data_IF_463967363485
#
_entry.id   IF_463967363485
#
_cell.length_a   1.000
_cell.length_b   1.000
_cell.length_c   1.000
_cell.angle_alpha   90.00
_cell.angle_beta   90.00
_cell.angle_gamma   90.00
#
_symmetry.space_group_name_H-M   'P 1'
#
loop_
_entity.id
_entity.type
_entity.pdbx_description
1 polymer ?
#
# COMPACT_ATOMS: atom_id res chain seq x y z
N UNK A 1 -16.97 7.31 -30.72
CA UNK A 1 -16.62 8.26 -29.34
C UNK A 1 -17.52 9.63 -29.22
N UNK A 2 -18.79 8.63 -27.82
CA UNK A 2 -19.88 10.17 -27.35
C UNK A 2 -18.69 11.31 -26.52
N UNK A 3 -18.77 12.13 -27.04
CA UNK A 3 -18.79 13.77 -25.96
C UNK A 3 -19.12 13.13 -23.92
N UNK A 4 -18.38 12.75 -23.36
CA UNK A 4 -18.90 12.36 -22.21
C UNK A 4 -19.37 14.06 -22.46
N UNK A 5 -21.01 14.40 -22.00
CA UNK A 5 -22.08 15.53 -21.28
C UNK A 5 -21.44 15.72 -19.68
N UNK A 6 -21.56 16.33 -19.46
CA UNK A 6 -21.51 16.69 -17.97
C UNK A 6 -22.39 16.52 -17.37
N UNK A 7 -22.76 15.05 -17.04
CA UNK A 7 -23.49 14.87 -16.11
C UNK A 7 -24.08 15.41 -15.39
N UNK A 8 -23.70 16.58 -14.58
CA UNK A 8 -24.34 17.56 -13.52
C UNK A 8 -25.94 18.23 -15.05
N UNK A 9 -25.18 18.23 -16.07
CA UNK A 9 -26.14 19.28 -17.45
C UNK A 9 -27.70 18.30 -17.32
N UNK A 10 -27.50 16.90 -17.18
CA UNK A 10 -28.64 16.21 -17.12
C UNK A 10 -29.66 16.50 -15.80
N UNK A 11 -28.98 16.94 -14.55
CA UNK A 11 -30.31 17.37 -14.02
C UNK A 11 -31.34 18.33 -14.28
N UNK A 12 -31.93 18.19 -13.21
CA UNK A 12 -33.18 19.19 -13.39
C UNK A 12 -32.58 21.10 -13.18
N UNK A 13 -33.03 22.31 -14.24
CA UNK A 13 -32.12 23.22 -14.32
C UNK A 13 -31.82 23.85 -12.87
N UNK A 14 -32.86 23.95 -12.08
CA UNK A 14 -32.57 24.68 -10.54
C UNK A 14 -31.52 24.07 -9.64
N UNK A 15 -31.73 22.91 -10.03
CA UNK A 15 -29.89 21.96 -9.66
C UNK A 15 -29.18 22.55 -10.27
N UNK A 16 -28.81 22.43 -11.72
CA UNK A 16 -27.81 22.51 -12.24
C UNK A 16 -27.54 24.04 -11.59
N UNK A 17 -28.55 24.98 -11.40
CA UNK A 17 -27.74 26.38 -11.47
C UNK A 17 -27.16 26.79 -9.73
N UNK A 18 -28.19 25.94 -8.98
CA UNK A 18 -27.34 26.11 -7.21
C UNK A 18 -25.89 25.12 -7.34
N UNK A 19 -25.89 23.82 -8.13
CA UNK A 19 -24.16 23.51 -8.05
C UNK A 19 -23.38 23.86 -8.77
N UNK A 20 -23.95 24.82 -9.69
CA UNK A 20 -22.48 25.78 -10.17
C UNK A 20 -22.12 26.60 -9.66
N UNK A 21 -23.53 27.34 -8.65
CA UNK A 21 -23.33 28.40 -8.25
C UNK A 21 -22.36 28.48 -6.64
N UNK A 22 -22.50 26.87 -6.40
CA UNK A 22 -21.87 26.22 -5.15
C UNK A 22 -20.24 26.64 -5.62
N UNK A 23 -20.09 25.56 -6.80
CA UNK A 23 -19.00 25.19 -7.54
C UNK A 23 -18.26 26.79 -7.36
N UNK A 24 -18.72 27.76 -7.46
CA UNK A 24 -18.18 29.23 -8.12
C UNK A 24 -17.52 29.41 -6.79
N UNK A 25 -18.54 29.34 -5.35
CA UNK A 25 -18.10 29.46 -3.95
C UNK A 25 -16.79 28.45 -3.09
N UNK A 26 -17.56 27.81 -3.49
CA UNK A 26 -16.30 26.40 -3.21
C UNK A 26 -14.97 26.47 -4.23
N UNK A 27 -14.76 26.83 -5.48
CA UNK A 27 -13.42 27.47 -6.05
C UNK A 27 -12.74 28.43 -5.15
N UNK A 28 -13.69 29.51 -4.91
CA UNK A 28 -12.92 30.72 -3.49
C UNK A 28 -12.48 30.58 -2.67
N UNK A 29 -13.03 29.28 -2.04
CA UNK A 29 -12.69 28.58 -0.77
C UNK A 29 -11.50 27.77 -0.89
N UNK A 30 -11.90 26.75 -1.94
CA UNK A 30 -10.30 26.44 -1.94
C UNK A 30 -9.11 27.01 -2.46
N UNK A 31 -9.17 28.50 -3.42
CA UNK A 31 -8.12 29.06 -3.50
C UNK A 31 -7.23 29.66 -2.46
N UNK A 32 -8.00 29.98 -0.80
CA UNK A 32 -7.69 30.65 0.04
C UNK A 32 -7.02 29.14 0.88
N UNK A 33 -7.28 28.68 1.16
CA UNK A 33 -6.88 27.07 1.30
C UNK A 33 -5.38 26.74 0.73
N UNK A 34 -5.66 26.75 -0.33
CA UNK A 34 -4.28 26.51 -1.67
C UNK A 34 -3.37 27.35 -0.95
N UNK A 35 -3.48 28.92 -1.15
CA UNK A 35 -2.56 29.56 -0.70
C UNK A 35 -1.96 29.68 0.31
N UNK A 36 -2.94 29.26 1.38
CA UNK A 36 -2.52 28.97 2.82
C UNK A 36 -1.75 27.96 2.99
N UNK A 37 -1.94 27.09 2.44
CA UNK A 37 -1.17 25.87 2.40
C UNK A 37 0.29 25.60 1.76
N UNK A 38 0.43 26.85 0.45
CA UNK A 38 2.06 26.89 -0.11
C UNK A 38 2.71 27.75 0.90
N UNK A 39 1.93 28.85 1.68
CA UNK A 39 3.03 29.48 2.49
C UNK A 39 3.16 28.62 3.69
N UNK A 40 2.61 27.61 3.89
CA UNK A 40 2.98 26.86 5.34
C UNK A 40 4.00 25.62 4.87
N UNK A 41 3.87 25.00 3.40
CA UNK A 41 5.09 24.28 3.17
C UNK A 41 6.12 25.05 2.79
N UNK A 42 6.14 25.96 2.29
CA UNK A 42 7.46 26.51 1.97
C UNK A 42 8.31 26.24 3.61
N UNK A 43 7.33 27.24 4.23
CA UNK A 43 8.60 26.87 6.01
C UNK A 43 8.89 25.34 6.42
N UNK A 44 7.85 24.57 5.98
CA UNK A 44 8.33 23.33 6.31
C UNK A 44 9.36 22.79 5.87
N UNK A 45 9.43 23.04 4.17
CA UNK A 45 10.11 22.91 3.24
C UNK A 45 11.69 22.59 3.24
N UNK A 46 11.93 24.07 4.28
CA UNK A 46 13.43 24.89 4.26
C UNK A 46 14.31 23.27 5.21
N UNK A 47 13.57 22.45 6.47
CA UNK A 47 13.72 21.42 6.86
C UNK A 47 14.40 20.34 5.64
N UNK A 48 13.98 20.39 4.92
CA UNK A 48 14.28 18.99 3.88
C UNK A 48 15.34 18.92 3.41
N UNK A 49 16.08 17.87 3.47
CA UNK A 49 16.95 17.10 2.66
C UNK A 49 16.98 16.46 1.53
N UNK A 50 17.03 16.95 0.19
CA UNK A 50 17.14 16.00 -0.81
C UNK A 50 18.40 15.66 -1.55
N UNK A 51 18.58 14.39 -1.54
CA UNK A 51 20.08 13.77 -2.34
C UNK A 51 19.44 13.46 -3.69
N UNK A 52 20.54 14.28 -4.45
CA UNK A 52 20.38 13.90 -6.20
C UNK A 52 20.84 11.96 -6.43
N UNK A 53 20.28 11.44 -7.69
CA UNK A 53 20.41 10.76 -8.04
C UNK A 53 21.65 10.84 -8.85
N UNK A 54 22.67 10.13 -9.00
CA UNK A 54 23.83 10.57 -9.71
C UNK A 54 23.96 8.73 -10.41
N UNK A 55 24.18 9.04 -11.96
CA UNK A 55 24.43 7.69 -12.43
C UNK A 55 23.30 6.85 -13.08
N UNK A 56 22.97 5.72 -13.31
CA UNK A 56 23.15 4.50 -13.94
C UNK A 56 23.33 3.12 -13.35
N UNK A 57 22.46 1.93 -12.81
CA UNK A 57 22.86 1.01 -12.75
C UNK A 57 21.97 -0.43 -13.40
N UNK A 58 22.26 -0.89 -13.64
CA UNK A 58 22.54 -2.16 -14.59
C UNK A 58 22.22 -3.51 -13.43
N UNK A 59 21.50 -4.54 -13.82
CA UNK A 59 21.13 -5.89 -12.99
C UNK A 59 19.90 -6.81 -13.14
N UNK A 60 20.04 -7.91 -11.96
CA UNK A 60 18.71 -8.32 -12.26
C UNK A 60 18.00 -8.15 -10.83
N UNK A 61 16.85 -7.56 -11.73
CA UNK A 61 15.77 -7.22 -10.48
C UNK A 61 14.36 -8.09 -10.85
N UNK A 62 14.09 -8.57 -9.79
CA UNK A 62 12.77 -9.26 -9.66
C UNK A 62 11.81 -8.98 -9.24
N UNK A 63 10.73 -8.95 -9.28
CA UNK A 63 9.49 -8.33 -9.45
C UNK A 63 8.18 -9.20 -8.73
N UNK A 64 7.38 -8.99 -7.81
CA UNK A 64 6.18 -9.95 -7.34
C UNK A 64 5.53 -8.93 -6.83
N UNK A 65 3.93 -8.82 -7.37
CA UNK A 65 2.48 -8.28 -7.01
C UNK A 65 1.45 -9.31 -7.18
N UNK A 66 0.52 -8.97 -6.30
CA UNK A 66 -0.53 -10.05 -6.47
C UNK A 66 -2.58 -9.39 -6.48
N UNK A 67 -3.10 -9.82 -6.98
CA UNK A 67 -4.59 -8.82 -7.21
C UNK A 67 -5.69 -9.98 -6.60
N UNK A 68 -6.77 -9.34 -6.22
CA UNK A 68 -7.66 -9.84 -5.48
C UNK A 68 -9.17 -9.52 -5.86
N UNK A 69 -10.33 -9.80 -5.44
CA UNK A 69 -11.46 -10.03 -5.98
C UNK A 69 -12.17 -8.42 -4.89
N UNK A 70 -12.25 -7.33 -5.40
CA UNK A 70 -12.39 -6.12 -4.79
C UNK A 70 -13.90 -6.24 -3.75
N UNK A 71 -14.55 -7.27 -4.54
CA UNK A 71 -15.94 -7.45 -3.54
C UNK A 71 -16.17 -9.09 -4.23
N UNK A 72 -16.72 -9.51 -2.98
CA UNK A 72 -16.71 -11.45 -3.24
C UNK A 72 -18.35 -11.20 -4.51
N UNK A 73 -18.88 -12.22 -4.92
CA UNK A 73 -19.95 -13.03 -5.40
C UNK A 73 -20.24 -13.58 -4.44
N UNK A 74 -22.34 -13.20 -4.48
CA UNK A 74 -23.35 -14.22 -3.27
C UNK A 74 -23.85 -14.60 -4.47
N UNK A 75 -23.40 -15.66 -4.59
CA UNK A 75 -24.42 -16.63 -5.55
C UNK A 75 -24.70 -18.06 -4.55
N UNK A 76 -25.43 -18.65 -4.64
CA UNK A 76 -25.73 -20.14 -4.72
C UNK A 76 -25.76 -20.53 -3.29
N UNK A 77 -26.00 -19.70 -2.39
CA UNK A 77 -26.06 -19.82 -0.89
C UNK A 77 -24.53 -19.70 -0.15
N UNK A 78 -23.22 -18.97 -0.95
CA UNK A 78 -22.24 -18.54 -0.79
C UNK A 78 -21.99 -17.26 -1.44
N UNK A 79 -20.26 -17.17 -0.79
CA UNK A 79 -19.51 -15.65 -1.04
C UNK A 79 -18.34 -16.53 -2.03
N UNK A 80 -18.24 -15.94 -2.87
CA UNK A 80 -17.05 -16.34 -4.19
C UNK A 80 -16.46 -14.90 -4.18
N UNK A 81 -14.73 -15.74 -3.94
CA UNK A 81 -14.00 -14.30 -4.54
C UNK A 81 -12.64 -15.32 -4.84
N UNK A 82 -11.84 -14.10 -6.37
CA UNK A 82 -10.46 -15.20 -6.66
C UNK A 82 -9.56 -13.95 -6.39
N UNK A 83 -8.42 -14.47 -6.75
CA UNK A 83 -6.42 -13.93 -6.07
C UNK A 83 -6.20 -14.30 -7.60
N UNK A 84 -5.39 -13.63 -7.66
CA UNK A 84 -3.74 -13.60 -8.69
C UNK A 84 -2.51 -13.49 -7.94
N UNK A 85 -1.56 -13.39 -8.44
CA UNK A 85 -0.21 -13.14 -8.01
C UNK A 85 0.72 -13.64 -8.94
N UNK A 86 1.91 -12.93 -9.50
CA UNK A 86 2.99 -13.47 -9.71
C UNK A 86 4.30 -12.62 -9.86
N UNK A 87 5.61 -13.36 -10.31
CA UNK A 87 6.70 -12.38 -10.23
C UNK A 87 7.08 -12.44 -12.15
N UNK A 88 7.90 -11.60 -11.94
CA UNK A 88 8.69 -11.27 -13.18
C UNK A 88 10.19 -10.81 -13.23
N UNK A 89 11.32 -11.42 -13.76
CA UNK A 89 12.28 -11.49 -13.75
C UNK A 89 12.71 -10.29 -15.27
N UNK A 90 13.73 -9.26 -15.00
CA UNK A 90 14.18 -8.39 -15.67
C UNK A 90 15.95 -8.36 -15.40
N UNK A 91 16.57 -8.90 -16.43
CA UNK A 91 17.88 -8.74 -16.42
C UNK A 91 18.14 -7.53 -17.70
N UNK A 92 19.23 -6.29 -17.35
CA UNK A 92 19.67 -5.28 -17.52
C UNK A 92 18.34 -4.79 -18.93
N UNK A 93 17.19 -4.86 -17.93
CA UNK A 93 15.65 -3.91 -18.58
C UNK A 93 15.13 -5.00 -19.54
N UNK A 94 15.23 -6.30 -19.85
CA UNK A 94 14.75 -7.34 -20.47
C UNK A 94 13.94 -8.26 -19.76
N UNK A 95 12.80 -8.83 -19.80
CA UNK A 95 12.14 -9.70 -19.21
C UNK A 95 12.44 -11.00 -19.94
N UNK A 96 12.96 -11.99 -18.59
CA UNK A 96 13.59 -13.30 -19.11
C UNK A 96 13.36 -14.63 -18.50
N UNK A 97 12.26 -13.99 -17.44
CA UNK A 97 11.36 -15.43 -16.87
C UNK A 97 10.05 -14.57 -16.27
N UNK A 98 9.47 -15.60 -16.02
CA UNK A 98 7.90 -15.02 -14.93
C UNK A 98 6.94 -16.33 -15.14
N UNK A 99 6.44 -16.43 -13.84
CA UNK A 99 5.17 -17.15 -13.66
C UNK A 99 4.48 -16.63 -12.56
N UNK A 100 3.00 -17.24 -12.81
CA UNK A 100 1.85 -16.82 -12.03
C UNK A 100 1.11 -17.92 -11.57
N UNK A 101 0.01 -17.11 -10.25
CA UNK A 101 -0.52 -18.15 -9.69
C UNK A 101 -1.80 -17.33 -9.53
N UNK A 102 -2.91 -18.19 -9.90
CA UNK A 102 -4.27 -17.94 -9.18
C UNK A 102 -5.08 -18.83 -8.52
N UNK A 103 -6.27 -18.62 -7.36
CA UNK A 103 -6.35 -19.23 -6.67
C UNK A 103 -8.10 -18.47 -6.26
N UNK A 104 -8.52 -19.72 -5.54
CA UNK A 104 -10.37 -19.07 -5.31
C UNK A 104 -10.60 -19.10 -3.89
N UNK A 105 -11.19 -18.19 -3.04
CA UNK A 105 -12.07 -18.67 -2.07
C UNK A 105 -13.64 -18.51 -2.40
N UNK A 106 -13.88 -20.00 -1.67
CA UNK A 106 -15.36 -19.92 -1.81
C UNK A 106 -15.57 -20.35 0.25
N UNK A 107 -16.82 -19.39 0.46
CA UNK A 107 -17.21 -19.78 2.11
C UNK A 107 -19.07 -19.73 2.15
N UNK A 108 -19.84 -20.50 3.10
CA UNK A 108 -20.90 -20.95 2.72
C UNK A 108 -21.88 -20.03 3.78
N UNK A 109 -21.32 -18.60 4.03
CA UNK A 109 -22.00 -17.98 4.57
C UNK A 109 -21.26 -17.50 6.14
N UNK A 110 -20.78 -16.14 6.29
CA UNK A 110 -20.21 -15.81 7.55
C UNK A 110 -19.44 -14.12 7.17
N UNK A 111 -18.90 -13.67 8.18
CA UNK A 111 -18.44 -12.06 8.45
C UNK A 111 -17.94 -11.87 7.09
N UNK A 112 -18.05 -10.59 6.71
CA UNK A 112 -17.47 -10.36 5.01
C UNK A 112 -16.10 -9.85 5.45
N UNK A 113 -16.39 -9.56 7.26
CA UNK A 113 -14.35 -8.95 7.32
C UNK A 113 -13.93 -9.86 7.58
N UNK A 114 -14.02 -11.45 7.70
CA UNK A 114 -13.36 -12.59 8.13
C UNK A 114 -12.58 -12.72 6.51
N UNK A 115 -13.92 -13.01 5.44
CA UNK A 115 -13.39 -13.35 4.31
C UNK A 115 -12.78 -12.49 3.46
N UNK A 116 -12.36 -10.73 3.40
CA UNK A 116 -11.65 -10.72 3.08
C UNK A 116 -10.74 -9.93 3.67
N UNK A 117 -10.04 -10.64 4.79
CA UNK A 117 -8.93 -10.92 5.96
C UNK A 117 -8.13 -12.19 5.22
N UNK A 118 -8.93 -13.21 5.12
CA UNK A 118 -8.41 -14.61 4.54
C UNK A 118 -7.85 -14.33 2.81
N UNK A 119 -9.22 -13.83 2.39
CA UNK A 119 -8.32 -13.81 0.95
C UNK A 119 -7.54 -12.67 0.79
N UNK A 120 -7.30 -11.97 1.69
CA UNK A 120 -5.91 -11.17 1.27
C UNK A 120 -4.68 -11.85 1.91
N UNK A 121 -5.10 -12.72 2.76
CA UNK A 121 -3.96 -13.18 3.56
C UNK A 121 -3.42 -14.59 2.17
N UNK A 122 -4.23 -14.98 1.56
CA UNK A 122 -4.35 -16.26 0.94
C UNK A 122 -3.55 -15.36 -0.55
N UNK A 123 -3.77 -14.63 -1.19
CA UNK A 123 -3.27 -13.35 -2.39
C UNK A 123 -1.95 -12.77 -1.67
N UNK A 124 -1.91 -12.51 -0.64
CA UNK A 124 -0.16 -12.30 0.30
C UNK A 124 0.54 -13.49 -0.19
N UNK A 125 0.04 -14.71 0.66
CA UNK A 125 0.67 -15.79 0.42
C UNK A 125 1.47 -15.87 -1.06
N UNK A 126 0.51 -16.22 -2.14
CA UNK A 126 1.08 -16.48 -3.32
C UNK A 126 1.77 -15.53 -3.73
N UNK A 127 2.16 -14.21 -3.29
CA UNK A 127 2.60 -13.02 -3.93
C UNK A 127 4.27 -13.35 -3.08
N UNK A 128 4.46 -13.74 -1.95
CA UNK A 128 5.11 -13.97 -0.94
C UNK A 128 5.94 -15.12 -1.67
N UNK A 129 5.26 -16.23 -1.98
CA UNK A 129 5.94 -17.57 -2.74
C UNK A 129 6.23 -17.29 -4.11
N UNK A 130 5.69 -16.20 -5.08
CA UNK A 130 6.13 -16.08 -6.34
C UNK A 130 7.04 -15.51 -6.06
N UNK A 131 7.75 -14.28 -4.72
CA UNK A 131 8.96 -13.43 -4.55
C UNK A 131 9.73 -14.40 -4.33
N UNK A 132 9.78 -15.22 -3.19
CA UNK A 132 10.61 -16.36 -2.82
C UNK A 132 11.13 -17.25 -3.54
N UNK A 133 10.36 -17.95 -4.93
CA UNK A 133 10.51 -18.45 -6.23
C UNK A 133 11.63 -18.12 -6.72
N UNK A 134 11.18 -17.10 -7.15
CA UNK A 134 12.18 -15.50 -7.79
C UNK A 134 13.66 -15.38 -7.60
N UNK A 135 13.35 -15.19 -5.96
CA UNK A 135 14.65 -15.46 -5.62
C UNK A 135 15.69 -16.39 -5.62
N UNK A 136 15.78 -17.41 -5.01
CA UNK A 136 15.85 -18.73 -4.84
C UNK A 136 16.09 -19.18 -6.63
N UNK A 137 15.71 -19.52 -7.63
CA UNK A 137 16.05 -19.85 -9.06
C UNK A 137 16.68 -18.55 -9.75
N UNK A 138 16.95 -17.43 -9.42
CA UNK A 138 17.73 -16.02 -10.60
C UNK A 138 18.11 -15.58 -9.53
N UNK A 139 18.73 -15.32 -8.02
CA UNK A 139 19.45 -14.77 -6.83
C UNK A 139 19.52 -13.04 -7.54
N UNK A 140 18.32 -12.59 -7.63
CA UNK A 140 18.33 -11.47 -7.88
C UNK A 140 19.26 -10.39 -7.50
N UNK A 141 19.73 -9.15 -7.63
CA UNK A 141 20.54 -7.82 -7.37
C UNK A 141 19.32 -6.92 -6.14
N UNK A 142 17.95 -7.27 -6.90
CA UNK A 142 17.13 -6.40 -6.11
C UNK A 142 15.56 -7.60 -6.38
N UNK A 143 15.05 -7.34 -5.07
CA UNK A 143 13.20 -7.79 -5.24
C UNK A 143 12.34 -7.07 -4.65
N UNK A 144 11.62 -6.06 -5.90
CA UNK A 144 10.81 -5.35 -5.44
C UNK A 144 9.10 -6.36 -5.11
N UNK A 145 8.89 -5.92 -4.01
CA UNK A 145 7.60 -5.73 -3.41
C UNK A 145 6.48 -4.87 -3.81
N UNK A 146 5.48 -4.83 -4.58
CA UNK A 146 4.41 -3.99 -4.41
C UNK A 146 3.60 -3.99 -3.18
N UNK A 147 3.62 -2.50 -2.33
CA UNK A 147 3.43 -2.27 -1.04
C UNK A 147 4.07 -2.90 0.01
N UNK A 148 3.80 -2.18 1.42
CA UNK A 148 4.75 -2.38 2.50
C UNK A 148 4.80 -3.72 3.05
N UNK A 149 5.95 -4.72 3.55
CA UNK A 149 6.49 -5.28 3.81
C UNK A 149 5.16 -6.36 4.90
N UNK A 150 4.18 -5.75 5.27
CA UNK A 150 3.19 -6.26 6.43
C UNK A 150 2.22 -5.74 5.92
N UNK A 151 1.74 -5.52 4.71
CA UNK A 151 0.54 -4.89 4.11
C UNK A 151 -0.62 -5.70 4.59
N UNK A 152 -0.45 -7.18 5.07
CA UNK A 152 -1.47 -7.82 4.99
C UNK A 152 -2.08 -8.64 6.75
N UNK A 153 -0.94 -7.45 7.75
CA UNK A 153 -1.42 -8.02 8.67
C UNK A 153 -2.63 -7.09 9.23
N UNK A 154 -3.15 -6.53 8.68
CA UNK A 154 -4.79 -5.93 10.05
C UNK A 154 -5.68 -7.01 9.84
N UNK A 155 -6.14 -7.17 11.38
CA UNK A 155 -7.17 -8.34 11.29
C UNK A 155 -6.89 -9.80 11.22
N UNK A 156 -5.91 -10.11 11.28
CA UNK A 156 -5.23 -11.13 10.76
C UNK A 156 -5.57 -11.78 12.58
N UNK A 157 -5.96 -11.26 13.59
CA UNK A 157 -6.13 -12.08 15.04
C UNK A 157 -7.51 -12.83 14.45
N UNK A 158 -8.51 -11.86 13.64
CA UNK A 158 -9.68 -12.67 13.84
C UNK A 158 -9.72 -14.38 13.05
N UNK A 159 -8.96 -14.82 12.16
CA UNK A 159 -8.97 -15.68 11.33
C UNK A 159 -7.94 -16.80 11.55
N UNK A 160 -7.70 -16.74 13.18
CA UNK A 160 -6.43 -17.48 13.57
C UNK A 160 -7.16 -19.27 13.10
N UNK A 161 -8.65 -18.87 13.76
CA UNK A 161 -9.29 -20.25 14.41
C UNK A 161 -9.69 -20.97 13.06
N UNK A 162 -9.81 -20.50 11.56
CA UNK A 162 -10.68 -20.56 10.65
C UNK A 162 -9.39 -21.90 10.12
N UNK A 163 -10.62 -22.56 10.02
CA UNK A 163 -9.76 -24.31 9.19
C UNK A 163 -9.68 -23.50 7.29
N UNK A 164 -8.68 -24.05 7.03
CA UNK A 164 -8.20 -23.63 5.70
C UNK A 164 -8.13 -25.23 4.96
N UNK A 165 -8.57 -25.58 4.11
CA UNK A 165 -8.67 -26.43 3.59
C UNK A 165 -7.50 -27.07 2.09
N UNK A 166 -6.27 -27.04 2.73
CA UNK A 166 -5.32 -27.16 1.86
C UNK A 166 -4.52 -28.27 2.63
N UNK A 167 -3.62 -29.10 1.84
CA UNK A 167 -2.30 -30.18 2.53
C UNK A 167 -1.78 -29.76 3.83
N UNK A 168 -1.06 -28.62 2.91
CA UNK A 168 -0.01 -27.89 4.04
C UNK A 168 -0.87 -27.21 4.75
N UNK A 169 -1.43 -26.17 4.87
CA UNK A 169 -1.71 -25.31 5.70
C UNK A 169 -3.64 -25.56 6.82
N UNK A 170 -3.51 -25.91 7.63
CA UNK A 170 -4.73 -26.68 8.12
C UNK A 170 -5.36 -25.34 8.92
N UNK A 171 -4.79 -23.98 9.42
CA UNK A 171 -5.74 -22.75 10.22
C UNK A 171 -5.05 -21.73 9.68
N UNK A 172 -5.99 -20.70 9.58
CA UNK A 172 -5.59 -18.97 9.63
C UNK A 172 -4.28 -18.85 10.34
N UNK A 173 -4.19 -19.54 11.49
CA UNK A 173 -2.92 -18.96 12.10
C UNK A 173 -1.74 -19.72 11.14
N UNK A 174 -1.64 -20.76 10.39
CA UNK A 174 -0.56 -21.88 10.01
C UNK A 174 -0.47 -20.22 8.71
N UNK A 175 -1.39 -20.07 7.90
CA UNK A 175 -1.54 -18.97 6.99
C UNK A 175 -1.03 -18.02 7.27
N UNK A 176 -1.22 -17.21 8.50
CA UNK A 176 -0.33 -16.25 8.87
C UNK A 176 0.94 -16.38 9.35
N UNK A 177 1.59 -17.63 10.28
CA UNK A 177 2.76 -17.78 10.72
C UNK A 177 3.33 -17.75 8.55
N UNK A 178 2.85 -18.38 7.81
CA UNK A 178 4.02 -18.88 6.78
C UNK A 178 3.68 -17.57 6.17
N UNK A 179 2.98 -16.62 5.61
CA UNK A 179 3.43 -15.51 5.29
C UNK A 179 4.13 -14.44 5.40
N UNK A 180 4.22 -14.32 7.36
CA UNK A 180 5.06 -13.54 8.34
C UNK A 180 6.99 -13.76 7.28
N UNK A 181 6.24 -15.47 7.86
CA UNK A 181 7.77 -15.92 7.62
C UNK A 181 8.59 -15.52 6.82
N UNK A 182 7.58 -16.04 5.09
CA UNK A 182 8.48 -15.61 4.15
C UNK A 182 8.39 -14.47 3.90
N UNK A 183 7.72 -13.53 3.90
CA UNK A 183 8.43 -12.08 4.30
C UNK A 183 9.53 -11.59 5.11
N UNK A 184 9.32 -12.10 6.50
CA UNK A 184 11.04 -12.29 6.85
C UNK A 184 12.25 -12.54 6.19
N UNK A 185 11.86 -14.33 5.74
CA UNK A 185 13.22 -14.38 4.73
C UNK A 185 13.28 -13.59 3.98
N UNK A 186 12.65 -13.02 3.04
CA UNK A 186 12.69 -11.91 1.78
C UNK A 186 13.71 -11.52 2.76
N UNK A 187 12.87 -10.31 3.76
CA UNK A 187 13.87 -9.54 4.18
C UNK A 187 15.14 -9.58 4.11
N UNK A 188 15.33 -10.92 5.44
CA UNK A 188 16.78 -11.43 5.28
C UNK A 188 17.64 -11.23 4.10
N UNK A 189 17.63 -11.32 3.09
CA UNK A 189 18.16 -11.10 2.05
C UNK A 189 18.80 -10.30 1.56
N UNK A 190 18.46 -9.14 1.95
CA UNK A 190 18.80 -7.56 2.26
C UNK A 190 18.47 -7.18 1.12
N UNK A 191 17.95 -7.72 -0.17
CA UNK A 191 17.70 -7.52 -1.30
C UNK A 191 15.58 -6.91 -1.48
N UNK A 192 15.76 -7.33 -0.67
CA UNK A 192 14.00 -6.81 -1.05
C UNK A 192 13.78 -5.74 -0.87
N UNK A 193 13.00 -4.88 -1.45
CA UNK A 193 12.36 -3.26 -1.72
C UNK A 193 10.79 -3.28 -1.54
N UNK A 194 10.21 -3.16 -1.16
CA UNK A 194 8.77 -2.51 -0.43
C UNK A 194 8.79 -1.00 -1.71
N UNK A 195 7.99 -1.05 -2.97
CA UNK A 195 7.31 -0.24 -3.74
C UNK A 195 6.01 0.59 -3.29
N UNK A 196 5.99 1.61 -2.43
CA UNK A 196 4.42 2.24 -2.23
C UNK A 196 4.10 3.01 -2.92
N UNK A 197 3.19 3.04 -4.14
CA UNK A 197 2.52 3.73 -4.64
C UNK A 197 2.09 4.52 -4.37
N UNK A 198 0.72 4.38 -3.58
CA UNK A 198 -0.02 4.87 -2.89
C UNK A 198 -0.11 4.95 -0.88
N UNK A 199 0.76 5.84 -0.86
CA UNK A 199 1.70 6.12 0.47
C UNK A 199 0.07 7.55 0.97
N UNK A 200 -0.43 6.87 1.97
CA UNK A 200 -1.74 7.68 2.66
C UNK A 200 -1.08 8.09 4.07
N UNK A 201 -0.13 8.31 4.33
CA UNK A 201 0.85 8.18 5.92
C UNK A 201 0.87 9.99 5.95
N UNK A 202 0.77 10.32 7.17
CA UNK A 202 0.90 11.38 7.67
C UNK A 202 2.09 11.89 8.97
N UNK A 203 3.34 11.06 8.30
CA UNK A 203 4.10 11.07 9.38
C UNK A 203 4.48 12.83 9.77
N UNK A 204 4.48 13.61 8.73
CA UNK A 204 5.13 15.20 9.09
C UNK A 204 4.31 15.45 9.74
N UNK A 205 3.43 15.67 9.42
CA UNK A 205 2.15 16.27 10.29
C UNK A 205 1.87 15.83 11.79
N UNK A 206 2.23 14.12 12.06
CA UNK A 206 2.06 13.65 13.22
C UNK A 206 3.44 14.39 14.32
N UNK A 207 4.37 14.36 13.50
CA UNK A 207 5.89 14.73 13.89
C UNK A 207 5.69 16.88 14.36
N UNK A 208 5.01 17.66 13.47
CA UNK A 208 4.48 18.74 13.66
C UNK A 208 3.40 18.82 15.13
N UNK A 209 2.66 18.31 15.02
CA UNK A 209 1.58 18.50 16.37
C UNK A 209 2.63 18.16 17.31
N UNK A 210 3.63 17.00 17.53
CA UNK A 210 4.19 16.57 18.96
C UNK A 210 5.12 17.81 19.02
N UNK A 211 6.03 18.43 18.04
CA UNK A 211 6.54 19.26 18.52
C UNK A 211 6.47 20.82 18.86
N UNK A 212 5.42 20.69 17.51
CA UNK A 212 4.69 22.65 17.73
C UNK A 212 3.69 22.72 17.42
N UNK A 213 3.32 22.14 17.16
CA UNK A 213 1.22 21.66 18.08
C UNK A 213 0.45 21.31 16.82
N UNK A 214 -0.96 21.82 16.85
CA UNK A 214 -1.79 21.73 15.81
C UNK A 214 -1.60 22.51 15.13
N UNK A 215 -1.60 23.18 15.08
CA UNK A 215 -1.60 24.51 14.52
C UNK A 215 -0.66 24.97 13.02
N UNK A 216 0.56 24.20 13.32
CA UNK A 216 1.79 23.56 12.15
C UNK A 216 1.06 22.84 11.29
N UNK A 217 0.69 22.30 11.74
CA UNK A 217 -0.08 20.98 10.95
C UNK A 217 -0.55 21.26 9.41
N UNK A 218 -0.20 20.68 8.22
CA UNK A 218 -0.14 21.08 6.83
C UNK A 218 -1.53 20.60 6.29
N UNK A 219 -1.70 19.77 7.05
CA UNK A 219 -3.09 18.70 6.66
C UNK A 219 -3.48 17.81 5.46
N UNK A 220 -2.07 17.63 5.14
CA UNK A 220 -2.15 17.20 3.79
C UNK A 220 -1.19 15.86 4.05
N UNK A 221 -1.39 14.86 3.28
CA UNK A 221 -0.38 13.82 3.67
C UNK A 221 1.10 13.66 2.53
N UNK A 222 1.74 12.98 3.45
CA UNK A 222 3.51 13.28 3.33
C UNK A 222 3.74 13.45 1.66
N UNK A 223 2.95 12.40 0.89
CA UNK A 223 3.26 12.30 -0.59
C UNK A 223 3.17 13.71 -1.12
N UNK A 224 1.55 14.49 -0.97
CA UNK A 224 1.29 14.93 -1.58
C UNK A 224 2.40 16.41 -1.25
N UNK A 225 2.40 16.63 0.03
CA UNK A 225 3.64 17.54 0.23
C UNK A 225 4.82 17.38 -0.05
N UNK A 226 5.66 16.18 -0.60
CA UNK A 226 6.55 16.24 -1.38
C UNK A 226 6.81 16.08 -2.97
N UNK A 227 5.55 15.80 -3.61
CA UNK A 227 5.07 16.76 -4.70
C UNK A 227 4.86 17.64 -4.86
N UNK A 228 4.68 18.52 -4.03
CA UNK A 228 4.65 20.09 -4.35
C UNK A 228 6.72 20.80 -4.35
N UNK A 229 7.36 19.99 -3.32
CA UNK A 229 8.56 20.43 -3.03
C UNK A 229 9.64 19.82 -3.22
N UNK A 230 9.32 18.23 -3.75
CA UNK A 230 10.86 17.55 -3.94
C UNK A 230 10.99 17.50 -5.45
N UNK A 231 12.33 18.04 -5.71
CA UNK A 231 12.93 18.02 -7.57
C UNK A 231 12.96 17.07 -8.19
N UNK A 232 12.76 16.84 -9.10
CA UNK A 232 12.91 15.73 -10.28
C UNK A 232 14.71 15.04 -10.01
N UNK A 233 14.77 13.74 -10.12
CA UNK A 233 16.23 12.81 -9.72
C UNK A 233 16.68 13.60 -8.74
N UNK A 234 15.80 12.85 -7.20
CA UNK A 234 16.12 12.75 -5.81
C UNK A 234 15.68 11.68 -5.48
N UNK A 235 16.28 11.74 -3.71
CA UNK A 235 15.55 11.19 -2.90
C UNK A 235 15.85 11.93 -1.64
N UNK A 236 14.60 11.52 -0.70
CA UNK A 236 14.37 11.82 0.47
C UNK A 236 14.04 10.95 1.75
N UNK A 237 14.74 10.73 3.08
CA UNK A 237 14.29 9.98 3.89
C UNK A 237 13.90 10.98 4.87
N UNK A 238 13.18 10.26 5.49
CA UNK A 238 12.55 10.69 6.85
C UNK A 238 13.44 10.84 8.30
N UNK A 239 14.36 10.46 7.60
CA UNK A 239 15.84 10.06 8.86
C UNK A 239 16.16 11.94 9.55
N UNK A 240 16.04 12.80 8.28
CA UNK A 240 16.25 14.28 8.82
C UNK A 240 14.87 15.18 9.49
N UNK A 241 14.09 14.34 9.56
CA UNK A 241 12.93 15.03 10.40
C UNK A 241 12.67 14.12 11.34
N UNK A 242 12.63 12.30 11.75
CA UNK A 242 12.45 12.13 12.57
C UNK A 242 12.55 10.40 12.63
N UNK A 243 13.16 10.10 13.89
CA UNK A 243 13.61 8.44 13.83
C UNK A 243 12.73 7.73 13.37
N UNK A 244 11.32 7.63 13.31
CA UNK A 244 9.72 6.45 13.64
C UNK A 244 9.02 7.37 12.86
N UNK A 245 8.72 7.38 11.52
CA UNK A 245 7.57 7.75 10.85
C UNK A 245 6.23 7.43 10.78
N UNK A 246 5.92 5.58 11.26
CA UNK A 246 5.38 5.19 10.86
C UNK A 246 4.44 5.32 12.58
N UNK A 247 5.14 5.28 13.13
CA UNK A 247 5.04 5.72 14.79
C UNK A 247 4.23 7.35 14.84
N UNK A 248 4.90 8.37 13.94
CA UNK A 248 4.50 9.77 14.11
C UNK A 248 2.94 9.63 13.30
N UNK A 249 3.13 8.69 12.05
CA UNK A 249 1.55 9.00 11.72
C UNK A 249 0.36 8.43 12.34
N UNK A 250 0.94 6.90 13.02
CA UNK A 250 0.68 6.77 14.09
C UNK A 250 -0.34 7.46 15.30
N UNK A 251 0.47 8.18 15.66
CA UNK A 251 0.36 9.34 16.91
C UNK A 251 -0.86 10.29 16.51
N UNK A 252 -0.42 11.08 14.87
CA UNK A 252 -1.58 11.58 14.19
C UNK A 252 -2.51 10.92 14.37
N UNK A 253 -2.58 10.10 13.79
CA UNK A 253 -3.98 9.42 13.49
C UNK A 253 -4.66 9.17 15.50
N UNK A 254 -4.15 8.78 15.75
CA UNK A 254 -4.92 9.19 17.70
C UNK A 254 -5.32 10.21 18.19
N UNK A 255 -4.04 11.61 17.82
CA UNK A 255 -4.22 12.45 18.14
C UNK A 255 -5.61 12.97 17.60
N UNK A 256 -6.12 12.85 15.84
CA UNK A 256 -7.41 13.10 15.34
C UNK A 256 -8.50 12.22 16.18
N UNK A 257 -8.36 10.82 15.97
CA UNK A 257 -9.41 10.55 16.62
C UNK A 257 -9.73 11.19 18.37
N UNK A 258 -8.82 11.70 19.37
CA UNK A 258 -9.61 12.46 20.28
C UNK A 258 -10.33 13.43 20.18
N UNK A 259 -9.71 14.21 19.09
CA UNK A 259 -9.89 15.49 18.68
C UNK A 259 -10.87 15.31 17.98
N UNK A 260 -11.54 14.35 17.29
CA UNK A 260 -12.94 14.25 16.39
C UNK A 260 -13.93 13.53 18.20
N UNK A 261 -13.64 13.03 18.75
CA UNK A 261 -13.96 12.96 20.30
C UNK A 261 -14.68 13.77 21.07
N UNK A 262 -14.01 15.41 20.57
CA UNK A 262 -14.28 16.36 21.23
C UNK A 262 -13.21 16.66 22.56
N UNK A 263 -12.20 16.01 22.64
CA UNK A 263 -10.76 16.80 23.01
C UNK A 263 -10.35 17.85 22.74
N UNK A 264 -9.98 19.05 23.85
CA UNK A 264 -9.03 20.11 22.99
C UNK A 264 -7.78 19.65 23.39
N UNK A 265 -6.96 20.49 22.62
CA UNK A 265 -5.08 20.18 22.32
C UNK A 265 -4.78 20.34 24.03
N UNK A 266 -5.13 21.17 24.39
CA UNK A 266 -4.77 21.02 25.78
C UNK A 266 -4.92 20.02 27.03
N UNK A 267 -5.55 19.30 26.87
CA UNK A 267 -6.40 18.03 27.35
C UNK A 267 -5.58 16.84 26.88
N UNK A 268 -5.02 17.29 25.97
CA UNK A 268 -4.22 15.93 25.12
C UNK A 268 -2.51 15.28 25.68
N UNK A 269 -2.20 15.12 26.57
CA UNK A 269 -1.30 14.35 26.73
C UNK A 269 -0.58 14.00 25.45
N UNK A 270 0.32 14.22 25.01
CA UNK A 270 1.44 13.88 24.07
C UNK A 270 1.91 12.61 23.81
N UNK A 271 2.80 12.40 24.93
CA UNK A 271 3.47 11.49 25.23
C UNK A 271 3.12 10.24 25.44
N UNK A 272 1.88 10.97 26.46
CA UNK A 272 1.16 9.60 26.85
C UNK A 272 0.28 9.00 25.49
N UNK A 273 0.13 10.05 24.76
CA UNK A 273 -0.66 9.36 23.25
C UNK A 273 0.51 8.36 22.84
N UNK A 274 1.88 8.67 22.67
CA UNK A 274 2.49 8.33 21.51
C UNK A 274 3.04 6.92 22.35
N UNK A 275 3.64 6.59 23.65
CA UNK A 275 3.39 5.52 24.07
C UNK A 275 2.86 4.45 23.83
N UNK A 276 0.98 5.05 23.62
CA UNK A 276 -0.48 4.08 23.78
C UNK A 276 -0.17 3.73 21.87
N UNK A 277 0.63 4.48 21.20
CA UNK A 277 0.99 3.84 19.85
C UNK A 277 2.13 2.39 19.75
N UNK A 278 3.19 3.08 20.74
CA UNK A 278 3.55 1.73 21.02
C UNK A 278 3.08 0.25 21.52
N UNK A 279 2.33 0.60 22.15
CA UNK A 279 1.52 -0.26 22.73
C UNK A 279 0.98 -1.25 21.80
N UNK A 280 -0.17 -0.25 20.64
CA UNK A 280 -1.12 -0.59 20.31
C UNK A 280 -0.51 -1.56 19.12
N UNK A 281 1.28 -0.88 18.81
CA UNK A 281 1.75 -1.95 17.91
C UNK A 281 2.24 -3.19 18.35
N UNK A 282 3.05 -3.28 19.57
CA UNK A 282 3.45 -4.43 19.84
C UNK A 282 1.86 -5.26 20.16
N UNK A 283 1.16 -4.92 20.72
CA UNK A 283 -0.28 -5.64 20.47
C UNK A 283 -0.79 -6.12 19.13
N UNK A 284 -0.88 -5.32 18.61
CA UNK A 284 -1.21 -5.70 17.01
C UNK A 284 -0.03 -6.65 16.02
N UNK A 285 1.58 -6.56 16.46
CA UNK A 285 2.12 -7.59 15.67
C UNK A 285 2.11 -8.85 16.87
N UNK A 286 2.21 -9.03 17.85
CA UNK A 286 1.84 -9.77 18.53
C UNK A 286 0.48 -10.88 18.32
N UNK A 287 -0.75 -10.03 18.21
CA UNK A 287 -1.81 -10.67 17.70
C UNK A 287 -2.43 -10.72 16.52
N UNK A 288 -1.71 -9.95 15.99
CA UNK A 288 -1.88 -10.52 13.95
C UNK A 288 -0.98 -11.25 13.37
N UNK A 289 0.18 -11.10 14.12
CA UNK A 289 0.95 -12.00 13.29
C UNK A 289 1.95 -12.62 13.96
N UNK A 290 1.26 -13.48 14.91
CA UNK A 290 1.75 -14.09 16.02
C UNK A 290 3.62 -13.80 16.45
N UNK A 291 4.35 -12.77 16.54
CA UNK A 291 5.73 -12.48 16.81
C UNK A 291 5.72 -11.43 17.42
N UNK A 292 6.89 -10.91 18.04
CA UNK A 292 6.91 -9.54 18.97
C UNK A 292 7.64 -8.76 17.97
N UNK A 293 6.90 -7.66 18.25
CA UNK A 293 7.78 -6.02 17.46
C UNK A 293 9.28 -6.33 17.91
N UNK A 294 9.99 -6.12 18.51
CA UNK A 294 11.00 -6.35 18.62
C UNK A 294 12.15 -7.55 17.86
N UNK A 295 11.24 -8.49 17.63
CA UNK A 295 11.91 -9.41 16.55
C UNK A 295 11.98 -9.24 14.88
N UNK A 296 10.93 -8.51 14.65
CA UNK A 296 10.90 -7.60 13.12
C UNK A 296 12.22 -6.83 12.91
N UNK A 297 12.81 -7.01 11.92
CA UNK A 297 13.90 -6.25 11.06
C UNK A 297 14.10 -4.42 11.27
N UNK A 298 14.50 -3.53 11.61
CA UNK A 298 14.13 -2.32 11.78
C UNK A 298 14.24 -1.99 10.45
N UNK A 299 12.79 -1.20 9.90
CA UNK A 299 12.34 -0.56 8.83
C UNK A 299 12.75 0.49 8.50
N UNK A 300 12.82 1.40 7.47
CA UNK A 300 13.34 3.02 6.86
C UNK A 300 12.11 3.24 5.58
N UNK A 301 11.39 4.29 5.30
CA UNK A 301 11.03 4.75 4.43
C UNK A 301 11.59 5.53 3.64
N UNK A 302 12.08 6.04 2.49
CA UNK A 302 12.37 6.90 1.91
C UNK A 302 11.47 7.71 1.04
N UNK A 303 11.43 8.32 -0.14
CA UNK A 303 10.60 9.05 -1.36
C UNK A 303 11.73 9.12 -2.13
N UNK A 304 11.19 8.43 -3.58
CA UNK A 304 12.37 8.29 -4.73
C UNK A 304 11.61 9.61 -5.94
N UNK A 305 11.62 10.17 -6.62
CA UNK A 305 11.29 11.34 -7.63
C UNK A 305 12.37 11.08 -8.97
N UNK A 306 12.23 10.23 -9.66
CA UNK A 306 13.41 10.92 -11.13
C UNK A 306 11.97 11.69 -12.23
N UNK A 307 11.07 12.33 -12.00
CA UNK A 307 10.39 13.28 -13.02
C UNK A 307 9.78 14.37 -12.22
N UNK A 308 9.59 15.61 -12.77
CA UNK A 308 8.58 16.57 -12.79
C UNK A 308 7.17 16.04 -13.01
N UNK A 309 6.92 15.62 -14.14
CA UNK A 309 5.58 14.91 -14.73
C UNK A 309 4.71 14.06 -13.56
N UNK A 310 5.42 13.63 -12.77
CA UNK A 310 4.92 12.45 -11.83
C UNK A 310 5.04 12.52 -10.32
N UNK A 311 4.43 12.21 -9.39
CA UNK A 311 4.45 12.50 -7.82
C UNK A 311 5.85 11.32 -7.58
N UNK A 312 6.33 11.81 -6.36
CA UNK A 312 7.45 10.96 -5.58
C UNK A 312 6.31 9.28 -5.52
N UNK A 313 7.17 8.31 -5.20
CA UNK A 313 6.78 7.21 -4.57
C UNK A 313 7.53 6.95 -3.42
N UNK A 314 7.17 6.10 -2.42
CA UNK A 314 7.52 5.98 -1.62
C UNK A 314 8.20 4.27 -1.27
N UNK A 315 9.39 4.08 -0.84
CA UNK A 315 9.79 2.98 -0.81
C UNK A 315 9.96 2.62 1.04
N UNK A 316 9.70 0.98 1.63
CA UNK A 316 10.17 0.77 2.78
C UNK A 316 11.01 -0.65 2.11
N UNK A 317 12.20 -0.41 2.96
CA UNK A 317 13.43 -1.40 3.28
C UNK A 317 14.12 -1.29 4.12
N UNK A 318 15.48 -2.30 4.84
CA UNK A 318 15.92 -2.43 6.00
C UNK A 318 16.65 -0.83 5.90
N UNK A 319 16.78 -0.37 7.77
CA UNK A 319 17.17 0.69 7.84
C UNK A 319 18.50 1.13 7.27
N UNK A 320 19.39 0.09 6.68
CA UNK A 320 20.93 0.24 6.45
C UNK A 320 21.00 0.36 4.76
N UNK A 321 19.38 0.62 4.07
CA UNK A 321 19.70 0.65 2.45
C UNK A 321 19.77 2.16 2.24
N UNK A 322 20.46 2.16 1.48
CA UNK A 322 20.54 3.71 0.30
C UNK A 322 19.77 3.83 -0.59
N UNK A 323 18.86 4.69 -0.57
CA UNK A 323 17.43 5.19 -1.70
C UNK A 323 18.49 5.08 -2.62
N UNK A 324 19.31 5.64 -2.76
CA UNK A 324 20.01 6.13 -3.61
C UNK A 324 20.58 4.97 -4.68
N UNK A 325 21.34 4.26 -4.10
CA UNK A 325 21.53 2.61 -4.77
C UNK A 325 20.35 2.18 -5.33
N UNK A 326 19.27 1.92 -4.80
CA UNK A 326 18.02 1.46 -5.15
C UNK A 326 17.59 1.86 -6.31
N UNK A 327 17.65 3.78 -6.07
CA UNK A 327 17.09 4.61 -7.48
C UNK A 327 17.84 4.67 -8.68
N UNK A 328 18.98 4.44 -8.50
CA UNK A 328 20.17 4.05 -9.65
C UNK A 328 19.59 2.77 -10.24
N UNK A 329 19.23 2.21 -10.26
CA UNK A 329 18.65 0.57 -11.31
C UNK A 329 17.14 1.38 -12.12
N UNK A 330 16.77 2.21 -11.70
CA UNK A 330 15.56 2.62 -12.21
C UNK A 330 15.71 3.97 -12.98
N UNK A 331 16.77 4.82 -13.29
CA UNK A 331 16.96 6.14 -13.64
C UNK A 331 16.30 6.17 -15.61
N UNK A 332 16.72 4.68 -15.63
CA UNK A 332 16.63 4.29 -17.08
C UNK A 332 15.15 3.31 -17.47
N UNK A 333 14.66 3.16 -16.51
CA UNK A 333 13.80 1.98 -16.72
C UNK A 333 12.52 2.57 -15.80
N UNK A 334 12.47 3.39 -15.74
CA UNK A 334 11.24 4.12 -15.00
C UNK A 334 10.10 4.57 -15.77
N UNK A 335 8.47 4.04 -15.46
CA UNK A 335 7.99 4.81 -16.41
C UNK A 335 7.47 6.11 -16.46
N UNK A 336 7.70 7.26 -17.41
CA UNK A 336 7.88 8.23 -17.23
C UNK A 336 5.77 9.17 -16.84
N UNK A 337 5.41 8.00 -17.06
CA UNK A 337 3.76 8.38 -16.21
C UNK A 337 3.47 8.30 -15.49
N UNK A 338 4.15 7.54 -14.55
CA UNK A 338 3.34 7.23 -13.28
C UNK A 338 5.04 7.37 -12.17
N UNK A 339 6.31 7.49 -12.79
CA UNK A 339 7.25 7.70 -11.96
C UNK A 339 7.72 6.58 -11.18
N UNK A 340 7.20 5.47 -11.61
CA UNK A 340 7.68 3.88 -10.80
C UNK A 340 8.48 3.55 -11.38
N UNK A 341 8.94 2.35 -11.08
CA UNK A 341 10.08 1.51 -11.59
C UNK A 341 8.88 0.21 -12.75
N UNK A 342 9.27 0.91 -13.70
CA UNK A 342 8.46 -0.06 -15.30
C UNK A 342 7.89 -1.38 -14.51
N UNK A 343 8.90 -2.09 -14.18
CA UNK A 343 8.74 -3.92 -13.70
C UNK A 343 7.28 -3.87 -12.73
N UNK A 344 7.24 -2.63 -11.92
CA UNK A 344 6.03 -2.64 -10.91
C UNK A 344 4.77 -2.83 -12.05
N UNK A 345 4.68 -1.59 -12.91
CA UNK A 345 3.55 -1.37 -13.60
C UNK A 345 3.39 -2.54 -14.37
N UNK A 346 4.27 -3.51 -15.16
CA UNK A 346 4.32 -4.52 -15.77
C UNK A 346 4.17 -6.08 -15.37
N UNK A 347 3.75 -5.93 -13.83
CA UNK A 347 3.45 -7.23 -13.00
C UNK A 347 2.53 -7.20 -12.75
N UNK A 348 2.17 -5.82 -12.36
CA UNK A 348 0.52 -5.10 -11.46
C UNK A 348 -0.45 -5.06 -12.95
N UNK A 349 -0.21 -5.27 -14.36
CA UNK A 349 -0.75 -5.57 -14.93
C UNK A 349 -1.21 -6.62 -15.33
N UNK A 350 -0.38 -7.67 -14.93
CA UNK A 350 -0.10 -9.04 -15.46
C UNK A 350 -0.78 -9.81 -14.67
N UNK A 351 -1.02 -9.43 -13.31
CA UNK A 351 -1.87 -10.29 -12.26
C UNK A 351 -3.42 -9.18 -12.00
N UNK A 352 -3.91 -7.84 -12.28
CA UNK A 352 -4.42 -7.43 -12.51
C UNK A 352 -6.27 -8.35 -12.93
N UNK A 353 -6.66 -8.17 -11.79
CA UNK A 353 -8.02 -9.17 -12.20
C UNK A 353 -9.39 -8.05 -13.37
N UNK A 354 -9.86 -8.69 -14.22
CA UNK A 354 -10.43 -7.37 -15.11
C UNK A 354 -12.03 -7.48 -14.19
N UNK A 355 -12.45 -6.37 -14.71
CA UNK A 355 -14.17 -5.80 -14.16
C UNK A 355 -14.77 -7.01 -14.10
N UNK A 356 -15.39 -8.00 -13.69
CA UNK A 356 -16.30 -8.77 -13.76
C UNK A 356 -15.84 -10.16 -13.68
N UNK A 357 -14.82 -10.46 -13.50
CA UNK A 357 -13.78 -11.65 -13.01
C UNK A 357 -14.35 -12.52 -12.05
N UNK A 358 -15.12 -11.73 -11.41
CA UNK A 358 -15.31 -12.54 -10.08
C UNK A 358 -16.87 -13.18 -10.28
N UNK A 359 -17.56 -12.18 -10.92
CA UNK A 359 -18.78 -12.71 -11.80
C UNK A 359 -18.47 -13.48 -12.80
N UNK A 360 -17.96 -13.82 -13.46
CA UNK A 360 -17.74 -14.85 -14.40
C UNK A 360 -17.15 -16.19 -13.78
N UNK A 361 -16.70 -16.21 -12.76
CA UNK A 361 -16.12 -16.89 -12.10
C UNK A 361 -17.21 -17.80 -11.58
N UNK A 362 -17.87 -16.97 -11.08
CA UNK A 362 -18.99 -17.60 -10.05
C UNK A 362 -20.02 -18.40 -11.24
N UNK A 363 -20.06 -17.66 -12.39
CA UNK A 363 -21.15 -18.41 -13.28
C UNK A 363 -20.82 -19.51 -13.48
N UNK A 364 -19.09 -19.87 -14.04
CA UNK A 364 -18.30 -20.62 -14.39
C UNK A 364 -18.77 -22.28 -13.31
N UNK A 365 -18.70 -21.86 -11.73
CA UNK A 365 -19.00 -22.43 -10.71
C UNK A 365 -20.09 -23.07 -10.89
N UNK A 366 -21.44 -22.22 -10.78
CA UNK A 366 -23.19 -22.45 -11.16
C UNK A 366 -22.85 -22.94 -12.40
N UNK A 367 -22.37 -22.95 -13.56
CA UNK A 367 -22.34 -23.98 -14.79
C UNK A 367 -21.73 -25.73 -14.58
N UNK A 368 -20.76 -25.50 -13.13
CA UNK A 368 -20.53 -27.05 -13.27
C UNK A 368 -21.23 -27.67 -12.49
N UNK A 369 -21.84 -27.21 -11.68
CA UNK A 369 -22.65 -27.39 -10.66
C UNK A 369 -24.10 -27.85 -11.12
N UNK A 370 -24.79 -27.23 -12.32
CA UNK A 370 -25.45 -27.77 -12.71
C UNK A 370 -25.41 -29.16 -13.33
N UNK A 371 -24.13 -29.58 -13.57
CA UNK A 371 -24.18 -30.38 -14.73
C UNK A 371 -23.47 -31.85 -13.19
N UNK A 372 -23.86 -31.29 -12.48
CA UNK A 372 -23.31 -32.37 -11.10
C UNK A 372 -24.89 -33.44 -10.98
N UNK A 373 -24.38 -34.70 -10.93
CA UNK A 373 -25.86 -35.45 -10.54
C UNK A 373 -25.82 -35.86 -9.40
N UNK A 374 -24.94 -35.35 -8.46
CA UNK A 374 -25.24 -35.41 -7.29
C UNK A 374 -25.89 -34.28 -6.45
N UNK A 375 -26.38 -33.63 -6.93
CA UNK A 375 -27.33 -32.31 -6.30
C UNK A 375 -28.36 -32.41 -7.70
N UNK A 376 -29.38 -32.86 -6.70
CA UNK A 376 -30.68 -32.62 -7.18
C UNK A 376 -31.51 -31.89 -6.54
#
# INVERSE_FOLDING_TARGET
>A
MSSEENPLLTLPRPIVDALFSSAEKEARNVKERILMLEKMVRKVSESFRFNRIVGSRKGCIAVADGSMSVAPSSRIGSLFAIYSAGYMIFDDGRLIDENYYAGSLSWPYGGTRDFKTLLKLLMAYAERKAASEAYWKHNPDLILLDGPFFFFRGYCRYIHAVQIETPELKTGLDLVREVRDKTLTLMETGRAVCVIRRSGIRAVDGWLIYNQGEEACLRINDKHLLTMVMPPMTTWSYRHLCEDPLLYATFYRFYRRWRQAGRRPEDLDKERILSQCLKDWREKFRKDLDIELEKVPRLERHYVRYTSAAPPFEIEALANMKPEDFAEYFVEFHNPATGLPYPIDMVDEAVTLPRGSTTAFTEEVEARLIKDQDIE
#
